data_IF_638223784620
#
_entry.id   IF_638223784620
#
_cell.length_a   1.000
_cell.length_b   1.000
_cell.length_c   1.000
_cell.angle_alpha   90.00
_cell.angle_beta   90.00
_cell.angle_gamma   90.00
#
_symmetry.space_group_name_H-M   'P 1'
#
loop_
_entity.id
_entity.type
_entity.pdbx_description
1 polymer ?
#
# COMPACT_ATOMS: atom_id res chain seq x y z
N UNK A 1 13.67 8.96 -16.03
CA UNK A 1 12.76 7.73 -16.46
C UNK A 1 11.40 8.17 -16.65
N UNK A 2 10.81 7.97 -17.68
CA UNK A 2 9.66 8.77 -18.57
C UNK A 2 8.95 9.00 -17.50
N UNK A 3 7.52 10.36 -17.25
CA UNK A 3 6.96 10.51 -16.34
C UNK A 3 7.33 10.29 -14.99
N UNK A 4 8.22 10.36 -14.72
CA UNK A 4 9.02 10.49 -13.03
C UNK A 4 7.96 11.29 -11.99
N UNK A 5 7.63 12.56 -12.33
CA UNK A 5 6.81 12.92 -11.43
C UNK A 5 5.32 12.04 -11.58
N UNK A 6 4.64 11.62 -12.48
CA UNK A 6 3.17 11.01 -12.12
C UNK A 6 3.15 9.49 -11.53
N UNK A 7 4.46 9.04 -11.54
CA UNK A 7 5.26 7.75 -11.41
C UNK A 7 5.35 8.06 -9.76
N UNK A 8 6.35 9.01 -9.63
CA UNK A 8 6.84 9.15 -8.00
C UNK A 8 5.27 9.95 -6.74
N UNK A 9 4.21 10.53 -7.73
CA UNK A 9 2.72 10.62 -6.94
C UNK A 9 2.15 9.41 -6.64
N UNK A 10 2.10 8.76 -7.90
CA UNK A 10 1.18 7.59 -8.11
C UNK A 10 1.77 6.70 -6.70
N UNK A 11 3.08 6.09 -6.86
CA UNK A 11 3.66 5.32 -5.89
C UNK A 11 3.78 5.71 -4.82
N UNK A 12 3.69 6.93 -4.06
CA UNK A 12 3.15 7.53 -2.80
C UNK A 12 1.49 6.99 -2.38
N UNK A 13 1.12 7.51 -3.42
CA UNK A 13 -0.34 7.30 -2.99
C UNK A 13 -0.80 5.90 -2.83
N UNK A 14 -0.43 4.95 -3.49
CA UNK A 14 0.11 3.59 -3.09
C UNK A 14 0.44 2.94 -2.22
N UNK A 15 1.39 3.87 -1.72
CA UNK A 15 2.12 3.25 -0.35
C UNK A 15 1.09 4.03 0.73
N UNK A 16 0.71 5.38 0.64
CA UNK A 16 -0.28 5.75 1.80
C UNK A 16 -1.41 4.72 1.64
N UNK A 17 -2.17 4.39 0.73
CA UNK A 17 -3.17 3.40 0.78
C UNK A 17 -2.63 2.09 1.33
N UNK A 18 -1.85 1.64 0.84
CA UNK A 18 -1.69 0.16 2.02
C UNK A 18 -1.23 0.47 3.77
N UNK A 19 -0.53 1.73 3.92
CA UNK A 19 -0.12 2.07 5.12
C UNK A 19 -1.83 2.32 6.12
N UNK A 20 -2.86 2.75 4.84
CA UNK A 20 -3.82 2.92 5.66
C UNK A 20 -4.95 2.14 5.93
N UNK A 21 -4.52 0.60 4.88
CA UNK A 21 -5.45 -0.39 4.92
C UNK A 21 -5.06 -1.56 6.15
N UNK A 22 -3.47 -1.04 6.53
CA UNK A 22 -2.73 -2.27 7.53
C UNK A 22 -3.62 -1.26 8.91
N UNK A 23 -3.12 0.36 8.96
CA UNK A 23 -3.65 0.68 9.95
C UNK A 23 -5.07 0.62 10.56
N UNK A 24 -6.15 0.46 9.62
CA UNK A 24 -7.28 0.22 9.60
C UNK A 24 -7.73 -1.16 10.50
N UNK A 25 -7.11 -2.52 9.76
CA UNK A 25 -6.24 -3.79 10.63
C UNK A 25 -6.19 -3.54 12.43
N UNK A 26 -5.59 -2.65 12.26
CA UNK A 26 -5.29 -2.90 13.59
C UNK A 26 -5.80 -2.11 14.62
N UNK A 27 -6.69 -0.82 13.82
CA UNK A 27 -7.86 -0.11 14.95
C UNK A 27 -9.27 -1.03 14.69
N UNK A 28 -9.29 -2.26 14.28
CA UNK A 28 -10.65 -3.08 13.76
C UNK A 28 -11.69 -1.85 13.13
N UNK A 29 -11.28 -1.21 12.19
CA UNK A 29 -12.12 -0.18 11.66
C UNK A 29 -12.22 -0.45 9.98
N UNK A 30 -13.48 -0.77 9.62
CA UNK A 30 -13.59 -1.11 8.10
C UNK A 30 -13.78 -0.02 6.95
N UNK A 31 -12.88 0.27 6.49
CA UNK A 31 -12.67 0.75 5.12
C UNK A 31 -12.27 0.10 3.62
N UNK A 32 -13.16 -1.28 3.87
CA UNK A 32 -13.02 -1.93 2.61
C UNK A 32 -14.00 -1.51 1.60
N UNK A 33 -15.19 -0.50 1.55
CA UNK A 33 -16.01 -0.24 0.88
C UNK A 33 -15.47 1.39 0.42
N UNK A 34 -14.08 1.88 0.83
CA UNK A 34 -12.96 2.81 0.36
C UNK A 34 -12.27 2.79 -0.26
N UNK A 35 -11.44 1.65 0.07
CA UNK A 35 -10.15 1.23 -0.52
C UNK A 35 -9.90 -0.11 -0.73
N UNK A 36 -10.04 -0.59 -1.97
CA UNK A 36 -9.88 -2.01 -2.54
C UNK A 36 -8.51 -2.06 -3.05
N UNK A 37 -7.69 -3.07 -2.23
CA UNK A 37 -6.22 -2.99 -3.26
C UNK A 37 -6.25 -3.79 -4.67
N UNK A 38 -7.26 -4.94 -4.64
CA UNK A 38 -7.17 -5.29 -6.23
C UNK A 38 -8.27 -3.99 -7.25
N UNK A 39 -8.93 -3.12 -7.02
CA UNK A 39 -9.02 -1.84 -7.75
C UNK A 39 -7.95 -0.66 -7.77
N UNK A 40 -7.29 -0.39 -7.02
CA UNK A 40 -6.21 0.14 -6.71
C UNK A 40 -4.93 -0.11 -8.31
N UNK A 41 -4.80 -1.64 -7.82
CA UNK A 41 -3.96 -2.53 -8.89
C UNK A 41 -4.33 -2.23 -10.39
N UNK A 42 -6.00 -2.97 -10.79
CA UNK A 42 -6.62 -2.52 -11.85
C UNK A 42 -6.36 -1.36 -12.29
N UNK A 43 -6.72 -0.31 -12.20
CA UNK A 43 -6.78 1.09 -12.18
C UNK A 43 -5.26 2.34 -12.25
N UNK A 44 -5.30 2.03 -10.98
CA UNK A 44 -3.78 3.40 -10.53
C UNK A 44 -2.80 2.90 -11.25
N UNK A 45 -2.65 1.77 -11.01
CA UNK A 45 -0.94 0.54 -11.50
C UNK A 45 -1.19 0.27 -13.02
N UNK A 46 -2.30 0.24 -13.30
CA UNK A 46 -2.50 -0.12 -15.03
C UNK A 46 -0.95 0.25 -15.44
N UNK A 47 -0.39 0.11 -16.23
CA UNK A 47 0.56 0.23 -17.02
C UNK A 47 0.20 0.91 -18.38
N UNK A 48 0.94 2.12 -19.22
CA UNK A 48 0.13 2.43 -20.21
C UNK A 48 1.03 1.66 -21.21
N UNK A 49 0.32 1.71 -22.40
CA UNK A 49 0.27 0.89 -23.54
C UNK A 49 0.82 1.21 -24.79
N UNK A 50 1.84 0.92 -25.32
CA UNK A 50 2.77 1.57 -26.83
C UNK A 50 2.44 0.37 -27.80
N UNK A 51 1.52 0.69 -28.79
CA UNK A 51 1.68 -0.22 -30.12
C UNK A 51 2.62 0.01 -31.02
N UNK A 52 3.06 -0.06 -30.91
CA UNK A 52 4.33 -0.27 -32.23
C UNK A 52 3.96 -0.73 -33.91
N UNK A 53 3.96 -0.58 -35.02
CA UNK A 53 3.53 -0.37 -36.14
C UNK A 53 4.53 0.34 -37.15
N UNK A 54 4.40 -0.70 -38.02
CA UNK A 54 5.38 -0.09 -39.16
C UNK A 54 5.75 -1.48 -40.17
N UNK A 55 6.42 -1.16 -41.77
CA UNK A 55 6.47 -2.47 -42.39
C UNK A 55 7.77 -2.92 -41.79
N UNK A 56 8.14 -4.06 -42.32
CA UNK A 56 9.10 -4.98 -41.79
C UNK A 56 10.69 -4.20 -42.37
N UNK A 57 11.83 -4.61 -41.35
CA UNK A 57 12.55 -3.32 -41.50
C UNK A 57 12.53 -2.51 -41.30
N UNK A 58 11.34 -1.59 -41.05
CA UNK A 58 11.55 -0.41 -40.25
C UNK A 58 12.15 0.24 -39.38
N UNK A 59 12.71 -0.81 -38.91
CA UNK A 59 13.80 -0.22 -37.27
C UNK A 59 12.58 -0.65 -36.14
N UNK A 60 11.18 -1.15 -35.80
CA UNK A 60 10.18 -0.81 -34.58
C UNK A 60 11.07 -1.82 -33.35
N UNK A 61 11.66 -2.75 -33.44
CA UNK A 61 12.43 -3.62 -32.43
C UNK A 61 13.63 -2.70 -32.08
N UNK A 62 14.37 -1.92 -33.42
CA UNK A 62 15.28 -1.43 -32.72
C UNK A 62 15.33 0.09 -32.14
N UNK A 63 13.65 0.57 -32.29
CA UNK A 63 13.44 1.64 -31.46
C UNK A 63 13.42 1.31 -30.21
N UNK A 64 12.22 -0.05 -29.93
CA UNK A 64 11.97 -0.38 -28.84
C UNK A 64 13.32 -0.86 -28.44
N UNK A 65 14.28 -1.34 -28.29
CA UNK A 65 15.53 -1.48 -27.46
C UNK A 65 15.90 -0.21 -27.32
N UNK A 66 16.26 0.74 -28.33
CA UNK A 66 16.75 1.91 -27.73
C UNK A 66 15.58 2.92 -26.80
N UNK A 67 14.81 2.60 -26.98
CA UNK A 67 13.84 3.55 -25.86
C UNK A 67 13.87 3.05 -24.66
N UNK A 68 14.00 1.36 -24.02
CA UNK A 68 14.10 0.91 -23.15
C UNK A 68 15.81 0.98 -22.54
N UNK A 69 16.56 1.18 -23.63
CA UNK A 69 18.14 1.32 -23.38
C UNK A 69 18.58 -0.64 -22.90
N UNK A 70 18.09 -1.79 -23.58
CA UNK A 70 18.14 -2.80 -23.25
C UNK A 70 18.01 -3.62 -24.62
N UNK A 71 18.35 -5.02 -24.69
CA UNK A 71 17.94 -5.90 -25.44
C UNK A 71 16.38 -7.00 -25.25
N UNK A 72 15.44 -5.71 -25.00
CA UNK A 72 14.53 -6.19 -25.25
C UNK A 72 13.05 -7.33 -25.93
N UNK A 73 14.13 -6.88 -27.25
CA UNK A 73 13.14 -7.32 -28.59
C UNK A 73 14.37 -7.92 -29.48
N UNK A 74 14.40 -8.98 -29.87
CA UNK A 74 15.20 -9.37 -31.09
C UNK A 74 14.96 -8.85 -32.01
N UNK A 75 16.67 -8.66 -32.67
CA UNK A 75 16.72 -7.80 -33.68
C UNK A 75 18.01 -8.64 -34.67
N UNK A 76 17.02 -9.14 -35.90
CA UNK A 76 18.09 -9.82 -36.38
C UNK A 76 17.40 -9.19 -38.41
N UNK A 77 18.79 -9.46 -38.88
CA UNK A 77 18.47 -9.15 -40.24
C UNK A 77 17.51 -9.63 -41.53
N UNK A 78 17.10 -10.80 -40.85
CA UNK A 78 15.74 -11.78 -41.45
C UNK A 78 14.35 -11.39 -40.45
N UNK A 79 13.24 -11.18 -41.06
CA UNK A 79 12.33 -10.96 -40.77
C UNK A 79 12.23 -12.27 -39.95
N UNK A 80 11.70 -12.17 -38.39
CA UNK A 80 11.82 -12.80 -37.20
C UNK A 80 10.25 -12.98 -36.78
N UNK A 81 9.44 -11.47 -37.01
CA UNK A 81 8.21 -10.65 -36.56
C UNK A 81 7.18 -11.20 -36.90
N UNK A 82 7.13 -13.05 -37.20
CA UNK A 82 5.73 -13.05 -37.68
C UNK A 82 4.63 -13.51 -36.79
N UNK A 83 4.78 -13.00 -35.03
CA UNK A 83 3.67 -12.38 -34.37
C UNK A 83 3.99 -11.51 -33.17
N UNK A 84 2.64 -11.16 -33.11
CA UNK A 84 2.36 -10.02 -32.14
C UNK A 84 3.08 -10.25 -31.23
N UNK A 85 4.05 -9.15 -30.45
CA UNK A 85 4.90 -9.67 -28.99
C UNK A 85 3.95 -8.54 -28.15
N UNK A 86 4.02 -9.25 -26.89
CA UNK A 86 3.08 -8.13 -26.46
C UNK A 86 4.42 -8.43 -24.53
N UNK A 87 5.08 -7.31 -24.48
CA UNK A 87 5.80 -7.17 -23.95
C UNK A 87 5.31 -6.66 -22.47
N UNK A 88 6.16 -7.54 -21.21
CA UNK A 88 5.47 -6.84 -19.85
C UNK A 88 6.35 -6.98 -18.89
N UNK A 89 6.15 -6.74 -17.95
CA UNK A 89 6.87 -7.01 -16.38
C UNK A 89 7.17 -8.18 -16.02
N UNK A 90 7.78 -8.88 -15.67
CA UNK A 90 7.45 -10.64 -14.76
C UNK A 90 8.76 -11.00 -14.38
N UNK A 91 8.34 -11.77 -13.35
CA UNK A 91 10.07 -12.76 -12.35
C UNK A 91 9.01 -14.14 -12.23
N UNK A 92 9.43 -14.93 -12.64
CA UNK A 92 10.56 -14.90 -13.28
C UNK A 92 10.24 -14.73 -14.87
N UNK A 93 11.40 -14.51 -15.76
CA UNK A 93 11.29 -14.14 -17.62
C UNK A 93 10.91 -15.62 -17.91
N UNK A 94 9.90 -15.12 -18.82
CA UNK A 94 8.74 -16.21 -19.41
C UNK A 94 8.13 -16.20 -20.65
N UNK A 95 7.56 -16.83 -21.91
CA UNK A 95 6.74 -16.35 -22.82
C UNK A 95 6.04 -17.53 -22.74
N UNK A 96 5.34 -16.97 -23.01
CA UNK A 96 3.85 -17.65 -23.50
C UNK A 96 2.79 -17.26 -24.52
N UNK A 97 2.50 -18.49 -25.26
CA UNK A 97 2.02 -18.61 -25.97
C UNK A 97 0.12 -18.37 -25.99
N UNK A 98 -0.13 -17.18 -26.57
CA UNK A 98 -1.82 -16.75 -26.08
C UNK A 98 -2.52 -17.45 -27.56
N UNK A 99 -2.18 -17.29 -28.70
CA UNK A 99 -2.17 -17.70 -29.58
C UNK A 99 -1.30 -17.92 -30.96
N UNK A 100 -1.54 -18.87 -32.45
CA UNK A 100 -0.64 -18.81 -33.15
C UNK A 100 -0.08 -17.55 -33.78
N UNK A 101 -0.92 -16.36 -33.34
CA UNK A 101 -0.10 -15.47 -33.57
C UNK A 101 0.22 -14.05 -32.83
N UNK A 102 0.08 -14.32 -31.24
CA UNK A 102 0.17 -13.61 -30.39
C UNK A 102 1.11 -14.60 -29.24
N UNK A 103 2.36 -13.84 -28.70
CA UNK A 103 3.22 -14.12 -27.73
C UNK A 103 2.66 -13.48 -26.68
N UNK A 104 2.68 -13.38 -25.15
CA UNK A 104 2.63 -12.66 -24.36
C UNK A 104 3.95 -13.15 -23.56
N UNK A 105 5.38 -11.99 -23.42
CA UNK A 105 6.51 -11.85 -23.17
C UNK A 105 6.68 -11.02 -21.99
N UNK A 106 7.14 -11.75 -20.89
CA UNK A 106 7.70 -11.37 -19.69
C UNK A 106 9.02 -11.15 -19.33
N UNK A 107 9.55 -9.72 -19.19
CA UNK A 107 10.96 -9.80 -18.39
C UNK A 107 10.85 -8.64 -17.40
N UNK A 108 12.22 -8.77 -16.63
CA UNK A 108 12.25 -8.35 -15.46
C UNK A 108 12.87 -7.16 -15.43
N UNK A 109 12.31 -6.29 -16.51
CA UNK A 109 12.77 -4.95 -16.61
C UNK A 109 11.91 -3.81 -16.06
N UNK A 110 12.48 -2.92 -15.50
CA UNK A 110 12.16 -1.62 -14.84
C UNK A 110 11.05 -1.36 -15.37
N UNK A 111 11.42 -1.11 -16.90
CA UNK A 111 10.08 -0.21 -17.69
C UNK A 111 9.25 -0.75 -17.88
N UNK A 112 9.15 -1.80 -18.36
CA UNK A 112 7.92 -2.77 -18.11
C UNK A 112 6.68 -2.71 -16.89
N UNK A 113 7.14 -2.36 -15.92
CA UNK A 113 6.64 -2.53 -14.59
C UNK A 113 5.48 -1.18 -14.90
N UNK A 114 5.82 -0.08 -15.80
CA UNK A 114 4.42 1.27 -16.05
C UNK A 114 4.54 1.36 -17.20
N UNK A 115 4.98 0.15 -18.55
CA UNK A 115 4.99 0.30 -19.82
C UNK A 115 4.43 -0.96 -20.00
N UNK A 116 3.33 -1.53 -21.15
CA UNK A 116 3.07 -2.64 -21.85
C UNK A 116 3.54 -2.39 -23.34
N UNK A 117 4.37 -3.09 -23.84
CA UNK A 117 4.75 -2.67 -25.43
C UNK A 117 4.47 -3.73 -26.55
N UNK A 118 3.88 -3.66 -27.38
CA UNK A 118 3.45 -4.35 -28.34
C UNK A 118 3.82 -4.70 -29.82
N UNK A 119 4.50 -5.27 -29.49
CA UNK A 119 5.79 -4.74 -30.82
C UNK A 119 5.09 -5.77 -32.20
N UNK A 120 4.83 -5.25 -33.90
CA UNK A 120 4.05 -6.09 -34.53
C UNK A 120 4.69 -6.43 -35.47
N UNK A 121 3.65 -7.40 -36.61
CA UNK A 121 4.49 -7.89 -37.16
C UNK A 121 5.00 -6.62 -38.82
N UNK A 122 5.82 -6.31 -39.63
CA UNK A 122 5.72 -5.70 -40.83
C UNK A 122 3.95 -5.35 -41.08
N UNK A 123 3.77 -4.28 -41.95
CA UNK A 123 2.32 -3.85 -42.23
C UNK A 123 2.38 -4.68 -43.51
N UNK A 124 3.54 -4.50 -44.28
CA UNK A 124 3.16 -5.18 -45.78
C UNK A 124 3.77 -7.10 -45.61
N UNK A 125 4.02 -7.51 -44.18
CA UNK A 125 3.34 -8.85 -44.18
C UNK A 125 2.48 -9.42 -43.39
N UNK A 126 1.58 -8.18 -42.81
CA UNK A 126 0.30 -8.23 -41.83
C UNK A 126 -0.83 -9.43 -42.80
N UNK A 127 -0.76 -10.52 -41.75
CA UNK A 127 -2.31 -11.14 -41.92
C UNK A 127 -3.44 -10.30 -42.05
N UNK A 128 -4.99 -10.97 -42.14
CA UNK A 128 -5.96 -10.42 -41.44
C UNK A 128 -5.84 -10.67 -40.16
N UNK A 129 -5.30 -12.09 -39.88
CA UNK A 129 -5.95 -12.18 -38.40
C UNK A 129 -4.74 -11.62 -37.32
N UNK A 130 -3.05 -11.13 -38.42
CA UNK A 130 -2.57 -10.40 -37.47
C UNK A 130 -3.49 -8.74 -37.16
N UNK A 131 -4.23 -8.08 -38.01
CA UNK A 131 -4.72 -7.34 -38.22
C UNK A 131 -5.93 -7.31 -36.50
N UNK A 132 -6.67 -8.50 -36.64
CA UNK A 132 -7.31 -9.38 -35.49
C UNK A 132 -6.67 -8.85 -33.86
N UNK A 133 -5.93 -9.58 -33.90
CA UNK A 133 -4.75 -9.78 -32.83
C UNK A 133 -4.41 -8.22 -31.95
N UNK A 134 -3.99 -7.58 -33.00
CA UNK A 134 -3.73 -6.33 -32.49
C UNK A 134 -5.15 -5.24 -32.51
N UNK A 135 -5.75 -5.22 -32.98
CA UNK A 135 -7.63 -4.78 -32.67
C UNK A 135 -7.85 -4.67 -31.27
N UNK A 136 -6.89 -5.96 -30.76
CA UNK A 136 -7.43 -5.88 -28.91
C UNK A 136 -7.02 -4.87 -28.03
N UNK A 137 -5.67 -4.64 -28.70
CA UNK A 137 -4.64 -3.36 -27.90
C UNK A 137 -5.22 -2.05 -28.29
N UNK A 138 -5.75 -2.15 -29.16
CA UNK A 138 -5.97 -0.51 -29.90
C UNK A 138 -6.39 0.40 -29.05
N UNK A 139 -8.01 0.14 -28.02
CA UNK A 139 -8.38 1.03 -27.15
C UNK A 139 -7.71 0.94 -26.11
N UNK A 140 -7.07 -0.30 -25.89
CA UNK A 140 -6.38 0.30 -24.93
C UNK A 140 -4.92 1.15 -24.92
N UNK A 141 -4.44 1.65 -26.20
CA UNK A 141 -3.37 1.92 -26.61
C UNK A 141 -3.15 3.55 -26.23
N UNK A 142 -2.30 3.75 -25.36
CA UNK A 142 -2.00 5.11 -24.82
C UNK A 142 -1.43 6.02 -25.84
N UNK A 143 -0.43 5.37 -26.73
CA UNK A 143 -0.20 6.12 -27.46
C UNK A 143 0.49 5.27 -28.83
N UNK A 144 -0.16 5.36 -30.13
CA UNK A 144 0.34 4.45 -31.35
C UNK A 144 1.76 5.19 -32.09
N UNK A 145 2.61 4.36 -32.17
CA UNK A 145 3.92 4.47 -32.91
C UNK A 145 3.72 3.75 -34.32
N UNK A 146 3.69 4.83 -35.43
CA UNK A 146 3.71 4.01 -36.99
C UNK A 146 5.44 4.49 -37.04
N UNK A 147 6.22 3.64 -37.50
CA UNK A 147 8.01 3.71 -38.20
C UNK A 147 7.42 3.62 -38.88
N UNK A 148 8.45 4.52 -39.53
CA UNK A 148 8.61 4.49 -41.18
C UNK A 148 10.19 4.26 -41.27
N UNK A 149 10.42 3.54 -42.16
CA UNK A 149 12.43 3.37 -42.29
C UNK A 149 12.65 5.23 -42.90
N UNK A 150 13.80 6.22 -42.89
CA UNK A 150 14.38 7.34 -43.52
C UNK A 150 14.27 6.72 -44.96
N UNK A 151 14.76 5.71 -45.47
CA UNK A 151 14.87 5.08 -47.02
C UNK A 151 13.42 4.93 -47.83
N UNK A 152 12.09 5.10 -47.09
CA UNK A 152 11.23 4.76 -47.24
C UNK A 152 9.59 5.17 -46.71
N UNK A 153 9.97 6.87 -46.61
CA UNK A 153 8.70 7.31 -45.46
C UNK A 153 7.51 7.42 -46.37
N UNK A 154 7.45 6.75 -47.30
CA UNK A 154 5.95 7.02 -48.22
C UNK A 154 5.36 5.58 -48.21
N UNK A 155 5.81 4.42 -47.42
CA UNK A 155 5.20 3.08 -47.72
C UNK A 155 3.49 3.10 -47.34
N UNK A 156 3.03 2.65 -48.74
CA UNK A 156 1.59 2.14 -48.87
C UNK A 156 0.96 1.80 -47.55
N UNK A 157 1.37 0.31 -47.68
CA UNK A 157 1.11 -0.24 -46.74
C UNK A 157 0.59 0.13 -44.78
N UNK A 158 1.72 1.25 -44.58
CA UNK A 158 1.33 1.72 -42.95
C UNK A 158 0.50 2.91 -43.21
N UNK A 159 1.05 3.51 -44.40
CA UNK A 159 -0.07 4.76 -44.50
C UNK A 159 -1.94 4.43 -44.63
N UNK A 160 -2.01 3.17 -45.07
CA UNK A 160 -3.39 2.52 -45.45
C UNK A 160 -3.88 2.37 -44.04
N UNK A 161 -2.54 1.65 -43.18
CA UNK A 161 -3.62 1.12 -42.10
C UNK A 161 -4.07 2.19 -41.25
N UNK A 162 -2.83 3.16 -40.98
CA UNK A 162 -3.31 4.80 -40.55
C UNK A 162 -4.58 5.22 -41.01
N UNK A 163 -5.05 5.71 -42.13
CA UNK A 163 -6.41 5.61 -43.00
C UNK A 163 -7.70 4.81 -42.61
N UNK A 164 -6.87 3.63 -41.89
CA UNK A 164 -7.90 2.81 -41.52
C UNK A 164 -8.67 2.73 -39.54
N UNK A 165 -7.86 4.17 -39.50
CA UNK A 165 -8.24 4.33 -38.10
C UNK A 165 -9.48 4.93 -37.36
N UNK A 166 -9.56 4.50 -36.45
CA UNK A 166 -11.07 5.75 -35.87
C UNK A 166 -10.29 6.93 -35.26
N UNK A 167 -11.58 7.99 -35.80
CA UNK A 167 -10.84 9.74 -34.77
C UNK A 167 -10.11 9.61 -34.03
N UNK A 168 -10.41 9.08 -32.79
CA UNK A 168 -10.30 8.82 -31.62
C UNK A 168 -8.33 8.07 -31.48
N UNK A 169 -8.24 7.24 -31.97
CA UNK A 169 -7.28 6.49 -32.46
C UNK A 169 -6.13 7.47 -33.28
N UNK A 170 -6.64 8.07 -34.24
CA UNK A 170 -5.77 8.88 -34.77
C UNK A 170 -5.03 9.82 -33.91
N UNK A 171 -5.59 10.36 -33.11
CA UNK A 171 -5.22 11.49 -31.92
C UNK A 171 -3.89 11.11 -30.97
N UNK A 172 -4.08 9.85 -31.14
CA UNK A 172 -3.00 8.99 -30.40
C UNK A 172 -1.67 8.51 -31.01
N UNK A 173 -1.63 9.02 -32.66
CA UNK A 173 -1.07 8.73 -33.60
C UNK A 173 0.38 9.53 -33.07
N UNK A 174 1.51 8.79 -33.28
CA UNK A 174 3.04 9.40 -33.91
C UNK A 174 4.06 8.81 -34.77
N UNK A 175 4.39 9.37 -35.80
CA UNK A 175 5.06 8.89 -36.64
C UNK A 175 6.62 9.04 -36.30
N UNK A 176 7.10 8.28 -36.12
CA UNK A 176 8.78 7.59 -36.31
C UNK A 176 9.77 7.49 -37.13
N UNK A 177 9.87 8.83 -37.62
CA UNK A 177 11.03 8.37 -38.49
C UNK A 177 12.66 7.53 -38.63
N UNK A 178 12.25 6.10 -38.47
CA UNK A 178 14.02 5.93 -38.05
C UNK A 178 15.02 5.54 -38.78
N UNK A 179 16.33 5.04 -38.19
CA UNK A 179 17.25 5.30 -38.92
C UNK A 179 17.44 6.40 -39.10
N UNK A 180 17.43 7.53 -38.42
CA UNK A 180 17.99 8.76 -38.71
C UNK A 180 19.39 9.18 -39.38
N UNK A 181 20.18 8.27 -38.56
CA UNK A 181 21.96 8.38 -38.78
C UNK A 181 21.86 8.22 -40.20
N UNK A 182 21.55 7.62 -41.34
CA UNK A 182 21.59 7.47 -42.25
C UNK A 182 20.91 8.61 -43.32
N UNK A 183 20.65 9.50 -42.38
CA UNK A 183 20.52 10.86 -43.45
C UNK A 183 20.99 12.13 -42.73
N UNK A 184 20.89 12.81 -43.45
CA UNK A 184 21.25 13.99 -42.87
C UNK A 184 20.18 15.11 -42.01
N UNK A 185 20.34 16.11 -41.81
CA UNK A 185 19.53 16.94 -40.63
C UNK A 185 18.28 17.73 -41.99
N UNK A 186 18.79 18.10 -42.99
CA UNK A 186 18.52 18.63 -44.19
C UNK A 186 17.16 17.76 -45.24
N UNK A 187 17.72 16.82 -45.32
CA UNK A 187 16.43 15.65 -45.76
C UNK A 187 15.72 15.25 -45.05
N UNK A 188 15.54 14.95 -43.54
CA UNK A 188 14.94 14.87 -42.23
C UNK A 188 14.11 16.04 -42.30
N UNK A 189 14.24 16.94 -42.83
CA UNK A 189 13.37 18.48 -42.78
C UNK A 189 12.46 18.11 -44.06
N UNK A 190 13.13 17.50 -44.96
CA UNK A 190 12.43 17.93 -46.10
C UNK A 190 10.98 16.40 -46.51
N UNK A 191 12.20 15.44 -45.87
CA UNK A 191 10.94 14.18 -45.64
C UNK A 191 9.62 14.45 -44.50
N UNK A 192 9.93 15.32 -43.63
CA UNK A 192 8.85 15.75 -42.78
C UNK A 192 7.98 16.28 -43.41
N UNK A 193 8.74 17.43 -44.25
CA UNK A 193 7.58 18.29 -45.10
C UNK A 193 6.36 17.34 -45.96
N UNK A 194 6.83 16.21 -46.76
CA UNK A 194 6.25 15.75 -46.99
C UNK A 194 5.20 15.01 -46.76
N UNK A 195 5.99 13.81 -45.49
CA UNK A 195 4.82 13.42 -44.59
C UNK A 195 3.63 14.21 -43.73
N UNK A 196 4.17 15.53 -43.44
CA UNK A 196 2.96 16.53 -43.12
C UNK A 196 1.82 16.45 -44.82
N UNK A 197 2.41 16.68 -45.33
CA UNK A 197 1.30 17.03 -46.73
C UNK A 197 0.57 15.33 -47.04
N UNK A 198 1.32 14.54 -47.01
CA UNK A 198 0.40 13.61 -46.86
C UNK A 198 -0.42 12.71 -45.63
N UNK A 199 0.18 13.07 -44.86
CA UNK A 199 -1.32 13.12 -43.43
C UNK A 199 -1.92 13.98 -43.87
N UNK A 200 -2.42 15.51 -44.12
CA UNK A 200 -3.32 16.42 -44.24
C UNK A 200 -4.15 15.46 -45.49
N UNK A 201 -3.84 14.95 -46.46
CA UNK A 201 -4.13 14.36 -47.34
C UNK A 201 -4.83 13.49 -47.28
N UNK A 202 -4.27 12.44 -46.16
CA UNK A 202 -4.95 10.86 -45.87
C UNK A 202 -5.97 11.07 -44.55
N UNK A 203 -5.59 12.07 -43.63
CA UNK A 203 -6.26 12.00 -42.22
C UNK A 203 -6.96 12.95 -41.59
N UNK A 204 -6.58 14.17 -43.02
CA UNK A 204 -6.98 15.69 -42.13
C UNK A 204 -5.91 16.40 -41.37
N UNK A 205 -4.84 15.72 -40.28
CA UNK A 205 -4.32 16.41 -39.98
C UNK A 205 -2.96 16.08 -39.81
N UNK A 206 -1.93 16.80 -38.97
CA UNK A 206 -0.76 16.26 -39.49
C UNK A 206 -0.30 15.91 -37.28
N UNK A 207 -0.06 14.43 -37.33
CA UNK A 207 0.38 13.91 -35.97
C UNK A 207 1.90 14.59 -35.58
N UNK A 208 1.96 13.98 -34.55
CA UNK A 208 3.86 14.45 -34.53
C UNK A 208 4.54 13.56 -34.78
N UNK A 209 5.65 13.86 -35.08
CA UNK A 209 6.58 13.06 -35.74
C UNK A 209 8.10 13.50 -35.18
N UNK A 210 8.66 12.50 -35.30
CA UNK A 210 10.05 12.54 -34.52
C UNK A 210 11.05 11.66 -35.58
N UNK A 211 12.04 12.26 -35.47
CA UNK A 211 12.91 11.46 -36.40
C UNK A 211 14.13 11.19 -35.04
N UNK A 212 14.74 9.21 -35.01
CA UNK A 212 15.10 8.71 -33.98
C UNK A 212 16.11 7.30 -34.62
N UNK A 213 17.33 7.52 -34.17
CA UNK A 213 18.23 6.34 -34.65
C UNK A 213 17.81 5.54 -33.12
N UNK A 214 17.21 4.41 -33.28
CA UNK A 214 16.96 3.34 -32.17
C UNK A 214 18.53 2.53 -32.09
N UNK A 215 19.23 1.99 -32.94
CA UNK A 215 20.76 2.15 -32.83
C UNK A 215 22.10 2.98 -31.97
N UNK A 216 21.50 4.22 -32.31
CA UNK A 216 22.98 5.12 -31.82
C UNK A 216 22.23 5.83 -29.92
N UNK A 217 20.53 5.16 -29.99
CA UNK A 217 19.84 5.27 -28.77
C UNK A 217 20.34 4.22 -27.89
N UNK A 218 20.21 2.98 -28.27
CA UNK A 218 20.41 1.64 -27.54
C UNK A 218 22.11 1.74 -27.34
N UNK A 219 22.92 2.33 -27.87
CA UNK A 219 24.33 2.23 -27.96
C UNK A 219 24.59 3.19 -26.53
N UNK A 220 24.44 4.37 -26.90
CA UNK A 220 24.33 5.60 -25.82
C UNK A 220 24.25 5.25 -24.32
N UNK A 221 22.94 3.76 -24.17
CA UNK A 221 22.39 4.35 -23.32
C UNK A 221 23.03 2.32 -22.53
N UNK A 222 23.12 1.93 -23.16
CA UNK A 222 24.28 0.83 -22.81
C UNK A 222 25.21 0.91 -22.10
N UNK A 223 26.34 1.75 -22.26
CA UNK A 223 27.55 2.09 -21.68
C UNK A 223 27.18 3.34 -20.58
N UNK A 224 28.29 2.70 -19.45
CA UNK A 224 27.64 3.89 -18.20
C UNK A 224 29.08 4.23 -18.17
N UNK A 225 29.61 5.57 -18.06
CA UNK A 225 28.04 6.52 -17.78
C UNK A 225 27.23 6.76 -19.08
N UNK A 226 26.11 7.20 -19.51
CA UNK A 226 25.21 7.37 -20.68
C UNK A 226 26.19 8.37 -21.49
N UNK A 227 25.91 8.48 -22.76
CA UNK A 227 26.67 8.75 -23.63
C UNK A 227 25.45 9.92 -23.96
N UNK A 228 25.40 11.29 -23.20
CA UNK A 228 24.61 12.57 -23.99
C UNK A 228 24.58 13.20 -25.03
N UNK A 229 25.81 12.81 -25.43
CA UNK A 229 25.65 14.00 -26.96
C UNK A 229 25.43 12.65 -27.99
N UNK A 230 25.65 11.94 -27.97
CA UNK A 230 25.58 10.63 -29.01
C UNK A 230 23.50 10.07 -28.83
N UNK A 231 22.76 10.07 -27.56
CA UNK A 231 21.23 10.08 -27.05
C UNK A 231 20.97 11.42 -27.46
N UNK A 232 20.93 12.91 -27.74
CA UNK A 232 20.68 13.75 -27.82
C UNK A 232 20.26 13.74 -29.82
N UNK A 233 22.15 13.57 -30.34
CA UNK A 233 21.77 13.70 -32.05
C UNK A 233 20.98 12.44 -32.62
N UNK A 234 20.58 11.06 -31.56
CA UNK A 234 19.97 9.88 -31.75
C UNK A 234 18.47 10.59 -32.21
N UNK A 235 18.05 11.55 -31.35
CA UNK A 235 16.37 11.83 -31.74
C UNK A 235 15.47 11.51 -30.11
N UNK A 236 16.30 10.43 -29.45
CA UNK A 236 15.55 9.80 -28.68
C UNK A 236 15.07 10.44 -27.46
N UNK A 237 16.32 11.22 -27.07
CA UNK A 237 15.22 12.32 -25.80
C UNK A 237 14.55 12.94 -26.19
N UNK A 238 13.77 13.66 -27.56
CA UNK A 238 13.12 14.45 -27.60
C UNK A 238 11.37 13.40 -27.51
N UNK A 239 11.49 12.30 -28.02
CA UNK A 239 10.49 11.41 -27.94
C UNK A 239 10.81 10.89 -26.52
N UNK A 240 11.53 10.50 -25.78
CA UNK A 240 11.38 10.59 -24.41
C UNK A 240 10.50 11.62 -23.49
N UNK A 241 10.83 12.83 -23.94
CA UNK A 241 10.03 14.23 -23.06
C UNK A 241 8.74 14.16 -23.90
N UNK A 242 8.71 13.68 -25.17
CA UNK A 242 7.30 13.69 -25.54
C UNK A 242 6.52 12.97 -25.03
N UNK A 243 6.95 11.57 -24.41
CA UNK A 243 6.19 10.32 -23.45
C UNK A 243 6.20 10.94 -22.41
N UNK A 244 6.92 11.37 -21.68
CA UNK A 244 7.02 11.50 -19.94
C UNK A 244 5.82 12.95 -20.02
N UNK A 245 6.05 13.86 -21.30
CA UNK A 245 5.07 14.98 -21.39
C UNK A 245 3.53 14.20 -21.33
N UNK A 246 3.29 13.56 -22.26
CA UNK A 246 2.38 12.63 -21.97
C UNK A 246 1.77 11.99 -21.44
N UNK A 247 2.34 11.73 -20.50
CA UNK A 247 2.06 10.63 -19.33
C UNK A 247 1.80 11.90 -18.37
N UNK A 248 2.21 12.93 -18.38
CA UNK A 248 2.63 13.47 -17.34
C UNK A 248 0.93 14.21 -17.18
N UNK A 249 0.58 14.88 -18.65
CA UNK A 249 -0.44 15.48 -18.72
C UNK A 249 -1.85 14.94 -19.26
N UNK A 250 -1.76 13.14 -19.21
CA UNK A 250 -3.08 12.44 -19.64
C UNK A 250 -4.08 13.26 -18.64
N UNK A 251 -5.24 13.48 -19.43
CA UNK A 251 -6.39 13.68 -18.09
C UNK A 251 -7.19 12.92 -17.32
N UNK A 252 -6.79 11.51 -18.39
CA UNK A 252 -7.45 10.36 -17.29
C UNK A 252 -6.87 9.62 -15.96
N UNK A 253 -5.43 9.57 -16.44
CA UNK A 253 -4.92 9.33 -15.34
C UNK A 253 -4.59 10.58 -14.18
N UNK A 254 -4.98 11.48 -14.59
CA UNK A 254 -4.90 12.97 -13.25
C UNK A 254 -5.98 12.52 -12.78
N UNK A 255 -7.62 12.64 -13.78
CA UNK A 255 -8.91 12.51 -12.96
C UNK A 255 -8.51 10.57 -11.93
N UNK A 256 -8.14 9.57 -12.29
CA UNK A 256 -7.69 8.74 -11.47
C UNK A 256 -6.84 9.24 -10.21
N UNK A 257 -5.70 9.52 -10.32
CA UNK A 257 -5.02 10.42 -8.91
C UNK A 257 -5.88 10.58 -8.00
N UNK A 258 -6.74 11.92 -8.48
CA UNK A 258 -7.80 12.62 -7.64
C UNK A 258 -8.52 11.69 -7.09
N UNK A 259 -9.46 10.71 -8.02
CA UNK A 259 -10.28 10.02 -7.31
C UNK A 259 -9.65 9.20 -6.61
N UNK A 260 -8.66 8.43 -6.48
CA UNK A 260 -7.74 7.54 -5.54
C UNK A 260 -7.45 8.58 -4.53
N UNK A 261 -6.92 9.92 -4.36
CA UNK A 261 -6.45 10.64 -3.34
C UNK A 261 -8.26 10.93 -2.59
N UNK A 262 -8.97 11.46 -3.33
CA UNK A 262 -10.15 11.80 -2.55
C UNK A 262 -10.48 10.39 -1.90
N UNK A 263 -10.36 9.43 -2.23
CA UNK A 263 -10.66 7.79 -1.59
C UNK A 263 -9.93 7.82 -0.17
N UNK A 264 -8.81 7.90 -0.46
CA UNK A 264 -7.92 7.75 0.56
C UNK A 264 -7.84 8.75 1.73
N UNK A 265 -8.03 10.09 1.37
CA UNK A 265 -8.53 11.44 2.05
C UNK A 265 -9.75 10.85 3.17
N UNK A 266 -11.13 10.04 2.76
CA UNK A 266 -12.36 9.55 3.44
C UNK A 266 -11.66 8.49 4.21
N UNK A 267 -11.04 7.67 4.12
CA UNK A 267 -10.65 6.23 4.42
C UNK A 267 -9.70 6.83 5.54
N UNK A 268 -9.14 7.93 5.83
CA UNK A 268 -8.29 8.77 6.73
C UNK A 268 -9.36 9.53 7.90
N UNK A 269 -10.01 10.02 7.16
CA UNK A 269 -11.39 10.20 8.10
C UNK A 269 -11.74 9.30 9.15
N UNK A 270 -12.42 8.37 8.81
CA UNK A 270 -12.83 7.23 8.89
C UNK A 270 -12.66 6.35 9.79
N UNK A 271 -11.17 6.72 10.01
CA UNK A 271 -10.06 5.66 10.99
C UNK A 271 -10.02 6.88 11.51
N UNK A 272 -9.58 8.21 11.85
CA UNK A 272 -9.61 9.16 13.04
C UNK A 272 -11.20 9.42 13.95
N UNK A 273 -12.11 9.07 13.10
CA UNK A 273 -13.29 9.25 13.81
C UNK A 273 -13.50 7.81 14.57
N UNK A 274 -12.75 7.30 13.87
CA UNK A 274 -13.22 5.48 14.88
C UNK A 274 -11.93 5.78 16.11
N UNK A 275 -10.82 5.93 15.86
CA UNK A 275 -9.66 6.22 16.86
C UNK A 275 -10.32 7.35 17.99
N UNK A 276 -10.89 8.51 17.48
CA UNK A 276 -11.38 9.30 18.88
C UNK A 276 -12.68 8.68 19.34
N UNK A 277 -13.37 8.11 18.72
CA UNK A 277 -14.23 7.38 19.50
C UNK A 277 -14.25 6.46 20.42
N UNK A 278 -13.12 5.32 20.40
CA UNK A 278 -12.42 4.53 20.98
C UNK A 278 -11.90 5.00 21.90
N UNK A 279 -10.94 6.30 22.10
CA UNK A 279 -10.44 6.91 23.27
C UNK A 279 -11.17 7.87 24.06
N UNK A 280 -12.38 8.07 23.55
CA UNK A 280 -13.67 8.49 24.61
C UNK A 280 -13.80 7.17 25.39
N UNK A 281 -14.28 6.50 24.56
CA UNK A 281 -14.43 4.82 25.23
C UNK A 281 -13.56 4.87 26.64
N UNK A 282 -12.29 4.97 26.32
CA UNK A 282 -11.11 4.39 27.02
C UNK A 282 -11.20 5.63 28.35
N UNK A 283 -11.44 6.56 27.76
CA UNK A 283 -11.28 7.54 29.01
C UNK A 283 -12.79 7.57 29.92
N UNK A 284 -13.89 7.30 29.14
CA UNK A 284 -15.03 7.12 29.97
C UNK A 284 -14.91 5.87 31.29
N UNK A 285 -14.37 4.33 30.45
CA UNK A 285 -14.05 3.56 31.38
C UNK A 285 -12.89 3.40 32.40
N UNK A 286 -11.88 4.21 31.90
CA UNK A 286 -11.05 5.30 33.10
C UNK A 286 -11.38 5.83 34.22
N UNK A 287 -12.59 6.91 34.31
CA UNK A 287 -13.40 7.64 35.13
C UNK A 287 -14.02 6.33 35.67
N UNK A 288 -14.61 5.62 35.17
CA UNK A 288 -15.56 4.45 35.92
C UNK A 288 -14.70 3.67 37.13
N UNK A 289 -13.60 3.35 36.60
CA UNK A 289 -12.68 2.31 37.09
C UNK A 289 -12.41 3.31 38.52
N UNK A 290 -11.73 4.75 38.19
CA UNK A 290 -11.72 5.40 39.42
C UNK A 290 -12.32 5.78 40.39
N UNK A 291 -13.96 5.42 39.87
CA UNK A 291 -15.15 5.69 40.79
C UNK A 291 -15.35 4.40 41.67
N UNK A 292 -15.31 3.21 41.10
CA UNK A 292 -14.74 1.99 41.38
C UNK A 292 -13.99 2.38 42.95
N UNK A 293 -13.02 2.29 42.50
CA UNK A 293 -11.48 2.02 43.61
C UNK A 293 -11.83 3.37 44.70
N UNK A 294 -12.82 4.62 44.45
CA UNK A 294 -12.96 5.46 45.49
C UNK A 294 -14.27 4.61 46.63
N UNK A 295 -14.71 3.73 46.13
CA UNK A 295 -16.00 3.16 46.44
C UNK A 295 -15.44 2.23 47.56
N UNK A 296 -14.59 1.04 46.65
CA UNK A 296 -13.63 0.28 47.65
C UNK A 296 -13.49 0.80 49.03
N UNK A 297 -12.68 1.84 48.21
CA UNK A 297 -11.37 2.18 49.27
C UNK A 297 -12.64 2.92 50.72
N UNK A 298 -13.44 3.57 50.73
CA UNK A 298 -14.48 4.29 51.12
C UNK A 298 -15.26 3.18 52.23
N UNK A 299 -15.34 1.91 51.29
CA UNK A 299 -15.84 0.61 51.81
C UNK A 299 -14.83 0.09 53.11
N UNK A 300 -13.82 0.03 52.60
CA UNK A 300 -12.42 -0.52 53.41
C UNK A 300 -12.39 0.28 54.47
N UNK A 301 -12.35 2.14 54.41
CA UNK A 301 -12.40 2.33 55.53
C UNK A 301 -13.36 2.74 56.54
N UNK A 302 -14.35 2.14 55.95
CA UNK A 302 -15.78 1.79 56.99
C UNK A 302 -15.70 0.49 58.02
N UNK A 303 -14.91 -0.40 57.30
CA UNK A 303 -14.64 -1.24 57.65
C UNK A 303 -13.75 -1.38 58.66
N UNK A 304 -13.06 -0.47 58.22
CA UNK A 304 -11.73 -0.84 59.57
C UNK A 304 -12.20 -0.49 60.20
N UNK A 305 -12.74 1.04 60.55
CA UNK A 305 -13.23 1.84 61.46
C UNK A 305 -14.18 0.81 62.51
N UNK A 306 -14.84 0.24 61.97
CA UNK A 306 -15.92 -0.97 62.90
C UNK A 306 -15.50 -1.80 63.29
N UNK A 307 -14.48 -2.17 62.73
CA UNK A 307 -13.57 -3.37 63.48
C UNK A 307 -12.86 -2.57 64.05
N UNK A 308 -12.31 -1.70 64.53
CA UNK A 308 -11.57 -0.67 65.36
C UNK A 308 -12.13 -0.50 66.51
N UNK A 309 -13.20 -0.32 66.33
CA UNK A 309 -14.53 -0.12 67.27
C UNK A 309 -14.58 -1.36 68.15
N UNK A 310 -15.28 -2.21 67.20
CA UNK A 310 -15.17 -3.78 67.99
C UNK A 310 -13.99 -4.33 68.99
N UNK A 311 -12.81 -4.45 68.98
CA UNK A 311 -11.51 -4.61 69.30
C UNK A 311 -11.62 -3.45 70.53
N UNK A 312 -11.58 -2.37 70.38
CA UNK A 312 -11.92 -1.36 71.56
C UNK A 312 -12.63 -2.19 72.54
N UNK A 313 -13.96 -2.46 72.36
CA UNK A 313 -15.22 -2.61 73.11
C UNK A 313 -14.23 -4.21 73.67
N UNK A 314 -13.71 -5.30 72.85
CA UNK A 314 -13.55 -6.35 73.46
C UNK A 314 -12.27 -5.81 74.12
N UNK A 315 -11.50 -5.28 74.11
CA UNK A 315 -10.36 -4.84 75.27
C UNK A 315 -10.81 -4.44 76.41
N UNK A 316 -11.86 -3.69 76.21
CA UNK A 316 -12.35 -3.17 77.59
C UNK A 316 -13.16 -4.09 78.60
N UNK A 317 -14.01 -5.40 78.06
CA UNK A 317 -14.22 -6.22 78.55
C UNK A 317 -13.38 -7.13 79.24
N UNK A 318 -12.12 -7.25 78.19
CA UNK A 318 -11.25 -8.16 79.09
C UNK A 318 -10.18 -7.08 79.75
N UNK A 319 -10.45 -6.02 80.03
CA UNK A 319 -9.73 -5.28 81.25
C UNK A 319 -10.75 -5.14 82.48
N UNK A 320 -12.21 -5.22 82.71
CA UNK A 320 -13.15 -5.47 82.94
C UNK A 320 -13.46 -6.70 83.42
N UNK A 321 -13.16 -8.09 82.96
CA UNK A 321 -13.37 -9.37 83.62
C UNK A 321 -11.62 -9.94 84.15
N UNK A 322 -10.49 -8.93 83.75
CA UNK A 322 -8.85 -9.07 84.52
C UNK A 322 -8.99 -8.63 85.86
N UNK A 323 -9.52 -7.23 86.41
CA UNK A 323 -9.85 -6.65 87.06
C UNK A 323 -10.59 -7.53 88.19
N UNK A 324 -11.70 -7.73 87.78
CA UNK A 324 -12.44 -8.76 88.41
C UNK A 324 -12.22 -10.04 88.89
N UNK A 325 -11.24 -10.72 88.34
CA UNK A 325 -10.42 -12.19 88.73
C UNK A 325 -9.34 -11.85 89.35
N UNK A 326 -8.63 -10.37 89.42
CA UNK A 326 -7.57 -9.72 90.27
C UNK A 326 -8.45 -9.56 91.57
N UNK A 327 -9.36 -8.85 92.15
CA UNK A 327 -10.14 -8.34 93.13
C UNK A 327 -10.48 -9.97 93.72
N UNK A 328 -11.03 -11.00 93.05
CA UNK A 328 -11.40 -11.85 93.58
C UNK A 328 -10.22 -12.65 93.83
N UNK A 329 -9.15 -13.10 93.00
CA UNK A 329 -7.49 -13.51 93.91
C UNK A 329 -7.23 -12.91 95.47
N UNK A 330 -7.45 -11.53 95.03
CA UNK A 330 -6.41 -10.87 95.82
C UNK A 330 -7.45 -11.27 97.51
N UNK A 331 -8.79 -11.57 97.59
CA UNK A 331 -9.57 -11.75 98.39
C UNK A 331 -9.25 -13.20 98.89
N UNK A 332 -9.11 -14.66 97.72
CA UNK A 332 -8.75 -15.14 98.25
C UNK A 332 -6.92 -15.40 98.82
N UNK A 333 -6.58 -14.71 98.12
CA UNK A 333 -4.53 -14.84 98.65
C UNK A 333 -4.17 -14.00 99.94
N UNK A 334 -5.71 -14.08 100.94
CA UNK A 334 -4.75 -13.31 101.99
C UNK A 334 -3.97 -14.43 102.55
N UNK A 335 -2.85 -13.89 103.68
CA UNK A 335 -1.71 -14.51 104.03
C UNK A 335 -2.14 -15.60 105.15
N UNK A 336 -3.67 -15.83 105.84
CA UNK A 336 -3.58 -16.71 106.16
C UNK A 336 -4.21 -18.22 105.38
N UNK A 337 -4.64 -18.10 104.31
CA UNK A 337 -5.18 -18.65 103.27
C UNK A 337 -4.20 -19.43 102.49
N UNK A 338 -3.54 -18.89 102.06
CA UNK A 338 -2.27 -19.09 101.33
C UNK A 338 -1.58 -20.24 102.22
N UNK A 339 -1.02 -19.83 103.24
CA UNK A 339 -0.79 -21.07 104.17
C UNK A 339 -1.79 -22.23 104.18
N UNK A 340 -2.96 -22.31 104.19
CA UNK A 340 -3.84 -23.57 104.37
C UNK A 340 -3.57 -24.22 102.61
N UNK A 341 -3.72 -23.39 101.67
CA UNK A 341 -3.36 -24.02 100.45
C UNK A 341 -1.68 -24.55 99.76
N UNK A 342 -0.91 -24.47 100.82
CA UNK A 342 0.14 -25.02 100.35
C UNK A 342 0.12 -26.03 101.34
N UNK A 343 -0.62 -26.93 102.15
CA UNK A 343 -0.73 -28.31 102.56
C UNK A 343 -2.07 -28.82 101.81
N UNK A 344 -2.53 -28.48 101.52
CA UNK A 344 -4.28 -28.93 101.28
C UNK A 344 -4.68 -29.11 99.66
N UNK A 345 -3.92 -28.61 98.86
CA UNK A 345 -3.74 -28.24 97.22
C UNK A 345 -4.94 -27.38 96.59
N UNK A 346 -4.82 -26.48 95.59
CA UNK A 346 -5.64 -25.68 95.35
C UNK A 346 -6.76 -26.52 94.41
N UNK A 347 -8.00 -26.87 95.17
CA UNK A 347 -9.05 -27.18 94.34
C UNK A 347 -9.86 -26.26 94.07
N UNK A 348 -9.72 -24.46 93.85
CA UNK A 348 -10.32 -23.27 93.89
C UNK A 348 -9.66 -23.04 92.30
N UNK A 349 -8.67 -22.83 91.69
CA UNK A 349 -8.64 -22.42 90.80
C UNK A 349 -9.04 -23.16 89.33
N UNK A 350 -9.54 -24.25 89.26
CA UNK A 350 -10.18 -24.75 88.14
C UNK A 350 -11.83 -24.14 88.00
N UNK A 351 -11.99 -23.85 88.89
CA UNK A 351 -13.38 -23.01 88.96
C UNK A 351 -13.27 -21.84 88.84
N UNK A 352 -12.38 -21.24 89.58
CA UNK A 352 -12.52 -19.31 88.76
C UNK A 352 -11.70 -19.57 87.52
N UNK A 353 -10.78 -20.18 86.88
CA UNK A 353 -10.97 -20.22 85.40
C UNK A 353 -11.86 -20.62 84.39
N UNK A 354 -12.88 -21.33 85.27
CA UNK A 354 -14.10 -21.96 83.97
C UNK A 354 -15.06 -20.60 84.59
N UNK A 355 -15.65 -19.98 85.68
CA UNK A 355 -15.99 -19.05 85.47
C UNK A 355 -15.61 -17.62 84.69
N UNK A 356 -14.40 -17.79 84.57
CA UNK A 356 -13.87 -16.53 83.75
C UNK A 356 -14.07 -16.54 82.38
N UNK A 357 -13.79 -18.31 82.07
CA UNK A 357 -13.91 -18.10 80.21
C UNK A 357 -14.90 -18.10 79.90
N UNK A 358 -16.25 -18.64 80.80
CA UNK A 358 -17.80 -18.35 80.57
C UNK A 358 -18.06 -17.02 80.68
N UNK A 359 -17.86 -16.08 81.42
CA UNK A 359 -18.36 -14.62 81.72
C UNK A 359 -17.21 -14.06 80.10
N UNK A 360 -16.31 -14.29 80.31
CA UNK A 360 -15.74 -13.82 78.65
C UNK A 360 -16.36 -14.20 77.58
N UNK A 361 -16.77 -15.32 77.25
CA UNK A 361 -17.03 -16.39 76.32
C UNK A 361 -18.42 -15.56 75.68
N UNK A 362 -19.17 -15.17 77.08
CA UNK A 362 -20.91 -14.58 76.90
C UNK A 362 -20.75 -13.18 77.49
N UNK A 363 -19.56 -12.02 77.40
CA UNK A 363 -18.95 -11.14 77.17
C UNK A 363 -18.88 -10.67 75.82
N UNK A 364 -17.91 -11.91 75.10
CA UNK A 364 -17.52 -11.75 73.57
C UNK A 364 -19.06 -11.54 72.61
N UNK A 365 -19.54 -13.09 72.43
CA UNK A 365 -21.12 -13.57 72.37
C UNK A 365 -21.76 -11.75 72.04
N UNK A 366 -22.26 -11.04 73.30
CA UNK A 366 -22.74 -10.20 73.54
C UNK A 366 -22.32 -8.84 72.69
N UNK A 367 -20.73 -8.51 72.34
CA UNK A 367 -20.20 -7.80 71.54
C UNK A 367 -20.52 -8.59 70.12
N UNK A 368 -20.72 -9.45 69.59
CA UNK A 368 -20.52 -10.15 68.23
C UNK A 368 -22.26 -9.87 67.58
N UNK A 369 -23.23 -10.15 68.79
CA UNK A 369 -24.25 -9.66 68.58
C UNK A 369 -24.90 -7.69 68.06
N UNK A 370 -23.99 -7.14 68.60
CA UNK A 370 -23.69 -5.88 68.56
C UNK A 370 -23.90 -5.08 67.46
#
# INVERSE_FOLDING_TARGET
MFGERYFATRDRLVGLIHNLVALAAETDTDICGQLKLDEVKLSLCAPFYFVVLGEVNAGKSTMINGLCGSDLCRVNALPETNRVCWYRFGKPACEIELSPLLDEIHRPLLFLRDFNVIDTPGTNAMLPAHREAIARFLPAADVLFFVFPVTNPWCASTWNLISELSPDLLKRVVLIIQQSDLREAIDIKVIFGHMADLAIKRIGHVPRMYAVSGKNAHQAKSVSPRQLDILRESGCLELEKFISDHICNSLVRKALLEEWYGKTAEALRTIEDCLERQKHELHNHGRFLDTIEREIDGIREKFVMRLSRHLVTVAEVFETEAVWVSKRLRRRIGAFRSFIYLFLGDRTGPAIEAVFVDRLQGAVEAVAET
#
